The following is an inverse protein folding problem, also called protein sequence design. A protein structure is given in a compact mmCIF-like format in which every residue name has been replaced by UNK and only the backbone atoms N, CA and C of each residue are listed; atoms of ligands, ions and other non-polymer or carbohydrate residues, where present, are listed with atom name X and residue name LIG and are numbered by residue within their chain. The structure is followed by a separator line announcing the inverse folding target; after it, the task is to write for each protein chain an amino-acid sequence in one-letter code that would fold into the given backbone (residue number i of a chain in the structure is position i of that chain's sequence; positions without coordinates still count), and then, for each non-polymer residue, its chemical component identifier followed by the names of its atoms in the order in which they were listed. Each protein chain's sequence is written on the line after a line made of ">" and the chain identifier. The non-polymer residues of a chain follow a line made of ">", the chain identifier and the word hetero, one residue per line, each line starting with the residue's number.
data_IF_579788044830
#
_entry.id   IF_579788044830
#
_cell.length_a   1.000
_cell.length_b   1.000
_cell.length_c   1.000
_cell.angle_alpha   90.00
_cell.angle_beta   90.00
_cell.angle_gamma   90.00
#
_symmetry.space_group_name_H-M   'P 1'
#
loop_
_entity.id
_entity.type
_entity.pdbx_description
1 polymer ?
#
# COMPACT_ATOMS: atom_id res chain seq x y z
N UNK A 1 -4.89 -0.99 -5.31
CA UNK A 1 -4.82 -1.62 -3.89
C UNK A 1 -3.81 -0.30 -3.38
N UNK A 2 -3.92 -0.13 -2.09
CA UNK A 2 -3.50 1.41 -1.14
C UNK A 2 -2.89 0.81 0.10
N UNK A 3 -1.97 1.25 0.08
CA UNK A 3 -1.09 1.55 1.14
C UNK A 3 -0.90 2.63 1.94
N UNK A 4 -2.09 2.95 2.65
CA UNK A 4 -2.39 4.60 3.02
C UNK A 4 -1.89 4.95 4.59
N UNK A 5 -0.87 6.11 4.92
CA UNK A 5 -1.12 6.30 6.28
C UNK A 5 -1.90 6.81 6.74
N UNK A 6 -2.42 6.63 8.18
CA UNK A 6 -4.01 7.34 8.73
C UNK A 6 -5.36 6.84 8.37
N UNK A 7 -5.81 6.53 9.15
CA UNK A 7 -7.32 6.10 8.93
C UNK A 7 -8.03 7.49 8.64
N UNK A 8 -7.94 8.83 8.35
CA UNK A 8 -8.68 9.34 7.84
C UNK A 8 -8.62 9.97 6.49
N UNK A 9 -6.76 9.52 6.31
CA UNK A 9 -6.57 9.48 4.48
C UNK A 9 -6.73 8.69 4.04
N UNK A 10 -6.86 7.36 4.48
CA UNK A 10 -7.00 5.76 3.75
C UNK A 10 -8.74 6.35 3.34
N UNK A 11 -9.57 6.57 3.84
CA UNK A 11 -10.75 7.06 3.86
C UNK A 11 -11.09 8.04 2.50
N UNK A 12 -10.32 9.11 2.58
CA UNK A 12 -10.18 10.24 1.17
C UNK A 12 -9.46 9.94 0.18
N UNK A 13 -8.69 8.89 0.28
CA UNK A 13 -7.70 8.18 -1.09
C UNK A 13 -9.01 7.27 -1.17
N UNK A 14 -10.01 6.08 -0.85
CA UNK A 14 -10.62 5.18 -1.19
C UNK A 14 -12.10 6.12 -1.88
N UNK A 15 -12.38 6.78 -1.72
CA UNK A 15 -13.48 7.84 -1.81
C UNK A 15 -13.15 8.21 -3.44
N UNK A 16 -11.86 9.13 -3.42
CA UNK A 16 -11.24 9.50 -4.20
C UNK A 16 -11.12 8.42 -5.45
N UNK A 17 -10.49 7.14 -5.36
CA UNK A 17 -10.24 6.02 -6.53
C UNK A 17 -11.70 5.62 -6.78
N UNK A 18 -12.95 5.84 -5.82
CA UNK A 18 -13.80 5.53 -6.14
C UNK A 18 -14.74 6.12 -7.24
N UNK A 19 -14.29 7.79 -6.98
CA UNK A 19 -14.81 8.59 -7.84
C UNK A 19 -14.51 8.67 -9.46
N UNK A 20 -12.71 8.40 -9.25
CA UNK A 20 -11.94 8.93 -10.11
C UNK A 20 -11.48 7.44 -11.31
N UNK A 21 -12.31 6.47 -10.73
CA UNK A 21 -11.43 5.26 -11.41
C UNK A 21 -12.51 4.08 -10.92
N UNK A 22 -13.48 4.32 -10.45
CA UNK A 22 -14.84 3.55 -9.99
C UNK A 22 -14.56 2.12 -8.90
N UNK A 23 -15.48 1.59 -8.16
CA UNK A 23 -15.04 1.27 -7.39
C UNK A 23 -14.72 -0.46 -7.20
N UNK A 24 -15.41 -0.91 -8.62
CA UNK A 24 -14.76 -2.12 -8.97
C UNK A 24 -13.31 -2.24 -9.43
N UNK A 25 -12.61 -1.23 -9.50
CA UNK A 25 -11.24 -1.17 -9.31
C UNK A 25 -10.48 -1.20 -8.30
N UNK A 26 -11.21 -1.08 -7.17
CA UNK A 26 -10.40 -0.57 -5.67
C UNK A 26 -10.43 -2.24 -4.93
N UNK A 27 -9.11 -2.66 -5.05
CA UNK A 27 -8.98 -4.20 -4.83
C UNK A 27 -8.46 -4.19 -3.11
N UNK A 28 -8.52 -3.23 -2.63
CA UNK A 28 -8.67 -3.26 -0.72
C UNK A 28 -8.75 -1.85 -0.41
N UNK A 29 -9.16 -2.12 1.14
CA UNK A 29 -9.49 -0.81 2.05
C UNK A 29 -8.66 -0.86 3.27
N UNK A 30 -7.43 -0.39 4.15
CA UNK A 30 -6.92 -0.45 4.72
C UNK A 30 -5.38 0.77 5.20
N UNK A 31 -5.37 0.87 6.13
CA UNK A 31 -4.54 1.69 6.91
C UNK A 31 -3.36 1.39 7.79
N UNK A 32 -2.26 2.23 7.38
CA UNK A 32 -1.19 1.63 8.78
C UNK A 32 -1.10 3.21 9.47
N UNK A 33 -1.04 2.93 10.77
CA UNK A 33 -0.74 4.78 11.48
C UNK A 33 -0.44 4.65 12.93
N UNK A 34 -0.40 5.28 13.69
CA UNK A 34 0.09 4.65 15.49
C UNK A 34 1.72 5.03 15.43
N UNK A 35 2.03 5.35 14.81
CA UNK A 35 4.11 5.06 14.59
C UNK A 35 4.29 4.12 14.61
N UNK A 36 4.25 3.30 13.37
CA UNK A 36 5.08 1.83 13.35
C UNK A 36 6.17 1.88 12.83
N UNK A 37 6.89 0.64 13.53
CA UNK A 37 8.20 0.16 13.42
C UNK A 37 8.80 -0.28 11.84
N UNK A 38 9.92 -0.32 11.38
CA UNK A 38 10.59 -0.98 9.86
C UNK A 38 9.48 -2.51 9.92
N UNK A 39 9.86 -2.73 10.99
CA UNK A 39 9.43 -4.26 10.39
C UNK A 39 7.77 -4.55 10.58
N UNK A 40 7.20 -3.89 11.33
CA UNK A 40 5.85 -3.64 11.13
C UNK A 40 5.58 -3.22 9.83
N UNK A 41 5.83 -1.85 9.30
CA UNK A 41 5.75 -1.36 8.01
C UNK A 41 5.90 -2.54 7.05
N UNK A 42 7.07 -3.19 7.16
CA UNK A 42 7.50 -3.88 5.81
C UNK A 42 6.93 -5.32 5.90
N UNK A 43 6.31 -5.88 7.23
CA UNK A 43 4.97 -7.00 6.87
C UNK A 43 3.99 -6.54 6.49
N UNK A 44 3.40 -5.32 6.73
CA UNK A 44 2.41 -4.63 6.35
C UNK A 44 2.32 -4.81 4.78
N UNK A 45 3.44 -4.12 3.88
CA UNK A 45 3.88 -4.31 2.54
C UNK A 45 4.29 -5.36 1.75
N UNK A 46 4.75 -6.06 2.47
CA UNK A 46 5.00 -7.95 1.93
C UNK A 46 3.70 -8.47 1.95
N UNK A 47 2.91 -7.95 2.82
CA UNK A 47 1.23 -8.88 2.61
C UNK A 47 0.50 -8.13 1.08
N UNK A 48 0.88 -7.14 1.23
CA UNK A 48 -0.03 -6.29 0.16
C UNK A 48 0.56 -6.61 -0.65
N UNK A 49 1.94 -7.24 -1.61
CA UNK A 49 2.71 -7.23 -2.52
C UNK A 49 2.48 -8.57 -3.05
N UNK A 50 2.25 -9.87 -1.50
CA UNK A 50 1.72 -10.70 -1.71
C UNK A 50 0.55 -11.36 -2.26
N UNK A 51 -0.64 -10.74 -2.02
CA UNK A 51 -2.13 -10.48 -2.19
C UNK A 51 -2.03 -9.71 -3.61
N UNK A 52 -0.74 -8.68 -4.11
CA UNK A 52 -0.94 -8.12 -5.38
C UNK A 52 -0.62 -9.30 -6.22
N UNK A 53 0.42 -9.94 -6.21
CA UNK A 53 1.42 -10.58 -6.87
C UNK A 53 0.92 -12.40 -7.00
N UNK A 54 -0.61 -12.61 -6.91
CA UNK A 54 -0.70 -13.82 -7.07
C UNK A 54 -1.09 -14.32 -8.37
N UNK A 55 -1.86 -13.70 -8.68
CA UNK A 55 -2.59 -13.78 -10.14
C UNK A 55 -2.50 -12.45 -11.25
N UNK A 56 -2.48 -12.67 -12.52
CA UNK A 56 -2.53 -10.99 -13.34
C UNK A 56 -4.04 -10.76 -12.84
N UNK A 57 -4.50 -9.05 -13.75
CA UNK A 57 -5.52 -8.82 -13.50
C UNK A 57 -6.13 -9.65 -14.66
N UNK A 58 -7.23 -9.54 -14.40
CA UNK A 58 -8.32 -10.38 -15.32
C UNK A 58 -8.67 -9.91 -16.48
N UNK A 59 -8.47 -8.52 -16.84
CA UNK A 59 -8.92 -8.27 -17.79
C UNK A 59 -7.21 -8.17 -18.59
N UNK A 60 -6.16 -8.51 -18.29
CA UNK A 60 -4.89 -8.19 -18.29
C UNK A 60 -4.36 -6.82 -18.58
N UNK A 61 -4.94 -5.89 -17.58
CA UNK A 61 -4.08 -4.35 -17.48
C UNK A 61 -3.34 -4.77 -16.28
N UNK A 62 -1.97 -3.65 -16.30
CA UNK A 62 -1.37 -3.17 -15.46
C UNK A 62 -2.02 -3.11 -14.37
N UNK A 63 -1.19 -3.36 -12.54
CA UNK A 63 -1.67 -3.04 -11.63
C UNK A 63 -1.03 -1.67 -11.02
N UNK A 64 -2.02 -1.12 -10.02
CA UNK A 64 -1.32 0.11 -9.27
C UNK A 64 -1.24 -0.11 -7.94
N UNK A 65 -0.35 0.16 -6.89
CA UNK A 65 -0.40 0.55 -5.70
C UNK A 65 -0.20 2.06 -5.40
N UNK A 66 -1.06 2.67 -4.72
CA UNK A 66 -0.93 4.15 -3.98
C UNK A 66 -0.36 3.86 -2.70
N UNK A 67 0.51 4.48 -2.36
CA UNK A 67 1.54 4.77 -1.67
C UNK A 67 1.44 5.72 -0.61
N UNK A 68 0.52 6.48 -0.06
CA UNK A 68 0.33 7.74 0.35
C UNK A 68 -0.33 7.88 2.19
N UNK A 69 -0.60 9.30 2.11
CA UNK A 69 -0.91 9.62 3.50
C UNK A 69 -1.22 10.88 3.79
N UNK A 70 -1.67 11.62 5.32
CA UNK A 70 -1.64 12.64 5.72
C UNK A 70 -0.10 13.13 5.93
N UNK A 71 -0.26 14.19 6.21
CA UNK A 71 1.01 14.94 7.35
C UNK A 71 1.15 14.19 8.37
N UNK A 72 2.29 13.59 8.76
CA UNK A 72 2.32 12.43 10.05
C UNK A 72 2.54 13.31 10.94
N UNK A 73 1.98 13.45 12.52
CA UNK A 73 2.22 14.40 13.60
C UNK A 73 2.78 13.73 14.21
N UNK A 74 3.56 12.30 14.33
CA UNK A 74 4.55 11.60 15.25
C UNK A 74 5.13 10.29 14.68
N UNK A 75 4.83 9.93 13.04
CA UNK A 75 5.61 8.95 12.75
C UNK A 75 6.27 9.66 12.30
N UNK A 76 7.40 8.32 12.28
CA UNK A 76 8.90 8.56 11.52
C UNK A 76 8.88 8.11 10.06
N UNK A 77 8.52 8.84 9.02
CA UNK A 77 8.42 8.67 7.87
C UNK A 77 9.67 7.65 7.14
N UNK A 78 10.83 8.19 7.58
CA UNK A 78 12.05 7.51 7.22
C UNK A 78 11.95 6.22 7.44
N UNK A 79 12.02 5.92 9.23
CA UNK A 79 11.60 4.50 9.24
C UNK A 79 10.54 3.46 8.77
N UNK A 80 9.46 4.19 8.18
CA UNK A 80 8.47 3.47 7.79
C UNK A 80 8.61 2.81 6.07
N UNK A 81 9.14 4.23 5.40
CA UNK A 81 9.34 4.01 4.13
C UNK A 81 10.43 3.07 3.91
N UNK A 82 11.51 3.14 4.52
CA UNK A 82 12.41 1.88 4.72
C UNK A 82 12.56 0.35 4.97
N UNK A 83 11.11 0.14 5.87
CA UNK A 83 10.28 -0.56 5.51
C UNK A 83 9.44 -1.01 4.48
N UNK A 84 8.86 -0.07 3.81
CA UNK A 84 8.57 -0.18 2.36
C UNK A 84 9.32 -0.96 1.67
N UNK A 85 10.36 0.28 1.49
CA UNK A 85 11.47 -0.27 0.21
C UNK A 85 12.54 -1.76 0.77
N UNK A 86 12.42 -2.11 1.55
CA UNK A 86 12.66 -3.67 2.28
C UNK A 86 12.12 -4.25 1.42
N UNK A 87 10.11 -4.26 1.85
CA UNK A 87 9.82 -5.13 0.77
C UNK A 87 9.65 -5.10 -0.51
N UNK A 88 9.86 -4.29 -0.96
CA UNK A 88 9.67 -4.19 -2.68
C UNK A 88 11.05 -4.69 -3.15
N UNK A 89 12.35 -4.67 -2.57
CA UNK A 89 13.76 -5.20 -2.81
C UNK A 89 13.39 -6.82 -2.71
N UNK A 90 12.63 -7.13 -2.02
CA UNK A 90 12.86 -8.80 -1.60
C UNK A 90 11.31 -9.39 -2.95
N UNK A 91 10.49 -8.12 -3.02
CA UNK A 91 9.72 -8.16 -4.04
C UNK A 91 10.51 -8.75 -5.17
N UNK A 92 11.07 -7.48 -5.80
CA UNK A 92 11.89 -7.58 -7.28
C UNK A 92 13.04 -8.92 -7.07
N UNK A 93 13.50 -9.19 -6.01
CA UNK A 93 14.11 -10.29 -5.99
C UNK A 93 13.51 -11.65 -6.03
N UNK A 94 12.31 -11.69 -6.15
CA UNK A 94 11.49 -12.82 -6.65
C UNK A 94 10.96 -12.76 -7.59
N UNK A 95 11.58 -11.81 -8.57
CA UNK A 95 10.58 -11.64 -9.92
C UNK A 95 9.27 -11.62 -10.06
N UNK A 96 8.51 -10.60 -9.00
CA UNK A 96 7.26 -10.70 -8.68
C UNK A 96 6.81 -8.95 -9.13
N UNK A 97 7.52 -8.35 -9.31
CA UNK A 97 7.47 -7.00 -9.31
C UNK A 97 8.34 -6.39 -10.97
#
# INVERSE_FOLDING_TARGET
>A
WTMVAGGGASVVYADTIADMAGIEDLANYGEYSGGPTTGETRFYAETLLDLMTREPDAKGRGKVMIIGGAIANFTDVAKTFTGIIQAFEVYAEKGKL
#
